data_IF_020266191309
#
_entry.id   IF_020266191309
#
_cell.length_a   1.000
_cell.length_b   1.000
_cell.length_c   1.000
_cell.angle_alpha   90.00
_cell.angle_beta   90.00
_cell.angle_gamma   90.00
#
_symmetry.space_group_name_H-M   'P 1'
#
loop_
_entity.id
_entity.type
_entity.pdbx_description
1 polymer ?
#
# COMPACT_ATOMS: atom_id res chain seq x y z
N UNK A 1 -57.96 40.81 1.82
CA UNK A 1 -57.04 39.76 1.15
C UNK A 1 -56.04 39.73 1.32
N UNK A 2 -55.44 38.71 2.15
CA UNK A 2 -54.02 38.31 2.85
C UNK A 2 -53.76 37.26 2.00
N UNK A 3 -51.97 37.63 1.06
CA UNK A 3 -51.66 36.78 0.65
C UNK A 3 -50.42 36.26 1.34
N UNK A 4 -50.46 34.89 1.53
CA UNK A 4 -49.87 34.10 2.24
C UNK A 4 -48.66 33.65 1.41
N UNK A 5 -47.69 34.32 1.37
CA UNK A 5 -46.32 33.38 0.89
C UNK A 5 -45.57 32.41 1.29
N UNK A 6 -45.28 31.36 0.64
CA UNK A 6 -45.77 29.95 1.06
C UNK A 6 -43.66 30.15 0.75
N UNK A 7 -42.95 30.14 1.23
CA UNK A 7 -41.96 29.52 1.15
C UNK A 7 -41.20 28.01 0.96
N UNK A 8 -40.58 27.52 -0.42
CA UNK A 8 -40.47 26.31 -0.56
C UNK A 8 -39.29 26.43 -0.55
N UNK A 9 -38.42 25.77 0.84
CA UNK A 9 -36.75 25.40 0.36
C UNK A 9 -36.59 24.05 0.06
N UNK A 10 -36.18 24.32 -1.27
CA UNK A 10 -35.65 23.22 -1.46
C UNK A 10 -34.32 22.93 -1.19
N UNK A 11 -34.38 21.94 -0.51
CA UNK A 11 -33.34 21.06 0.02
C UNK A 11 -32.26 20.50 -1.14
N UNK A 12 -31.14 21.43 -1.07
CA UNK A 12 -30.63 21.17 -2.72
C UNK A 12 -29.87 20.15 -1.50
N UNK A 13 -29.66 18.81 -2.38
CA UNK A 13 -28.90 17.72 -2.40
C UNK A 13 -27.91 17.29 -1.05
N UNK A 14 -28.71 15.63 -0.73
CA UNK A 14 -27.69 15.03 0.10
C UNK A 14 -26.03 15.27 -0.52
N UNK A 15 -25.32 15.61 -0.07
CA UNK A 15 -23.49 15.88 -0.46
C UNK A 15 -23.62 14.09 -0.18
N UNK A 16 -23.51 13.14 -0.93
CA UNK A 16 -22.73 11.69 -0.48
C UNK A 16 -21.85 11.95 -0.34
N UNK A 17 -20.82 11.63 0.67
CA UNK A 17 -19.69 12.30 1.32
C UNK A 17 -18.96 10.67 0.35
N UNK A 18 -18.84 10.64 -0.36
CA UNK A 18 -17.71 9.92 -1.46
C UNK A 18 -16.57 9.56 -0.17
N UNK A 19 -16.44 8.21 0.16
CA UNK A 19 -15.55 8.27 1.48
C UNK A 19 -14.02 8.34 0.37
N UNK A 20 -12.85 8.41 0.87
CA UNK A 20 -11.72 8.82 0.37
C UNK A 20 -11.34 7.55 -0.92
N UNK A 21 -10.72 8.19 -1.96
CA UNK A 21 -10.82 7.22 -3.05
C UNK A 21 -10.14 5.86 -2.54
N UNK A 22 -9.92 4.48 -3.39
CA UNK A 22 -9.53 3.78 -2.52
C UNK A 22 -8.29 3.39 -3.02
N UNK A 23 -7.14 4.31 -3.17
CA UNK A 23 -6.05 4.29 -3.31
C UNK A 23 -5.42 5.52 -2.33
N UNK A 24 -6.32 5.34 -1.30
CA UNK A 24 -5.64 6.38 0.02
C UNK A 24 -5.54 5.21 1.08
N UNK A 25 -5.82 3.92 1.12
CA UNK A 25 -5.27 2.97 1.80
C UNK A 25 -4.31 2.20 1.65
N UNK A 26 -3.56 2.47 0.12
CA UNK A 26 -2.26 1.85 0.18
C UNK A 26 -1.47 2.78 0.39
N UNK A 27 -1.31 4.12 0.31
CA UNK A 27 -0.79 5.33 0.42
C UNK A 27 -0.41 5.54 1.97
N UNK A 28 -2.11 5.32 2.40
CA UNK A 28 -1.98 5.41 3.77
C UNK A 28 -0.67 4.44 4.69
N UNK A 29 -0.88 3.20 4.49
CA UNK A 29 0.16 2.27 4.60
C UNK A 29 1.25 1.78 4.67
N UNK A 30 1.40 2.07 3.27
CA UNK A 30 3.26 3.19 2.79
C UNK A 30 3.44 3.96 3.73
N UNK A 31 3.03 5.34 4.29
CA UNK A 31 3.87 5.84 5.29
C UNK A 31 3.17 5.18 6.53
N UNK A 32 2.82 4.16 6.98
CA UNK A 32 2.84 4.06 8.28
C UNK A 32 4.05 2.48 8.16
N UNK A 33 4.96 1.92 7.04
CA UNK A 33 5.76 1.31 6.72
C UNK A 33 7.07 2.21 7.12
N UNK A 34 7.00 3.39 6.63
CA UNK A 34 8.51 4.26 6.56
C UNK A 34 7.99 4.15 7.89
N UNK A 35 7.18 4.74 8.57
CA UNK A 35 7.39 5.09 10.12
C UNK A 35 7.79 3.79 11.31
N UNK A 36 7.50 2.75 10.83
CA UNK A 36 8.17 1.52 11.36
C UNK A 36 9.58 1.23 10.82
N UNK A 37 9.88 1.19 9.78
CA UNK A 37 11.39 1.27 9.74
C UNK A 37 12.01 2.09 10.27
N UNK A 38 11.80 3.50 9.97
CA UNK A 38 12.61 4.41 10.89
C UNK A 38 12.91 4.44 12.29
N UNK A 39 11.14 3.83 13.11
CA UNK A 39 11.74 3.45 14.61
C UNK A 39 12.61 2.52 14.50
N UNK A 40 12.55 1.11 13.89
CA UNK A 40 13.57 0.38 13.86
C UNK A 40 14.84 0.49 13.14
N UNK A 41 15.10 1.49 12.31
CA UNK A 41 16.61 1.93 12.24
C UNK A 41 17.05 1.93 13.28
N UNK A 42 16.14 3.36 14.27
CA UNK A 42 16.71 4.20 15.39
C UNK A 42 17.37 2.87 16.11
N UNK A 43 16.79 1.75 16.70
CA UNK A 43 16.94 0.96 17.20
C UNK A 43 18.29 -0.21 17.01
N UNK A 44 18.17 -0.54 15.78
CA UNK A 44 18.58 -1.19 14.80
C UNK A 44 20.14 -1.13 14.17
N UNK A 45 20.23 0.00 13.96
CA UNK A 45 21.11 0.62 12.64
C UNK A 45 20.97 0.04 11.47
N UNK A 46 19.43 -0.58 11.01
CA UNK A 46 19.23 -1.14 9.98
C UNK A 46 18.20 -1.21 9.76
N UNK A 47 17.50 -1.51 8.48
CA UNK A 47 16.15 -2.08 7.62
C UNK A 47 15.85 -3.17 7.78
N UNK A 48 14.68 -3.68 7.80
CA UNK A 48 14.50 -5.01 7.60
C UNK A 48 13.11 -4.95 6.56
N UNK A 49 13.88 -6.46 5.72
CA UNK A 49 13.19 -6.68 4.20
C UNK A 49 11.88 -7.68 5.52
N UNK A 50 11.81 -7.92 6.42
CA UNK A 50 10.90 -8.91 7.06
C UNK A 50 9.61 -7.73 7.72
N UNK A 51 8.43 -7.60 7.45
CA UNK A 51 7.55 -6.55 7.72
C UNK A 51 6.67 -7.33 9.17
N UNK A 52 7.08 -8.46 9.43
CA UNK A 52 6.62 -9.49 10.84
C UNK A 52 8.01 -8.37 11.76
N UNK A 53 9.24 -8.84 11.72
CA UNK A 53 10.03 -7.84 12.19
C UNK A 53 9.94 -6.49 12.93
N UNK A 54 9.54 -5.76 12.31
CA UNK A 54 8.99 -4.12 12.39
C UNK A 54 7.79 -4.24 12.71
N UNK A 55 6.80 -5.25 12.77
CA UNK A 55 5.75 -5.20 14.04
C UNK A 55 4.13 -4.55 12.91
N UNK A 56 4.65 -4.96 11.28
CA UNK A 56 3.95 -4.34 10.37
C UNK A 56 3.02 -5.98 9.80
N UNK A 57 1.45 -5.45 10.09
CA UNK A 57 0.75 -6.65 9.29
C UNK A 57 -0.40 -5.82 8.49
N UNK A 58 -1.10 -6.35 7.53
CA UNK A 58 -2.17 -5.91 7.03
C UNK A 58 -3.43 -6.10 7.63
N UNK A 59 -4.39 -5.22 7.60
CA UNK A 59 -5.67 -5.46 8.53
C UNK A 59 -6.70 -6.13 7.79
N UNK A 60 -7.46 -6.86 8.11
CA UNK A 60 -8.55 -8.20 7.52
C UNK A 60 -9.07 -7.59 6.32
N UNK A 61 -9.43 -8.12 5.13
CA UNK A 61 -9.89 -7.77 3.68
C UNK A 61 -9.14 -6.60 3.24
N UNK A 62 -7.61 -7.10 3.03
CA UNK A 62 -6.14 -6.26 2.01
C UNK A 62 -6.90 -6.94 1.42
N UNK A 63 -6.51 -6.05 -0.10
CA UNK A 63 -6.48 -6.33 -0.87
C UNK A 63 -4.73 -6.34 -2.31
N UNK A 64 -4.43 -5.23 -1.12
CA UNK A 64 -3.33 -5.05 -1.37
C UNK A 64 -1.77 -6.13 -1.38
N UNK A 65 -0.69 -6.35 -2.26
CA UNK A 65 0.31 -6.50 -2.07
C UNK A 65 1.31 -5.47 -1.38
N UNK A 66 1.66 -6.09 -0.11
CA UNK A 66 3.07 -5.33 -0.09
C UNK A 66 4.47 -5.76 -0.02
N UNK A 67 5.48 -5.48 -0.74
CA UNK A 67 6.45 -5.93 -0.73
C UNK A 67 7.76 -5.16 -0.76
N UNK A 68 8.57 -5.89 0.44
CA UNK A 68 9.82 -4.87 0.94
C UNK A 68 11.12 -6.01 0.43
N UNK A 69 11.12 -6.78 -0.12
CA UNK A 69 12.33 -7.04 -0.93
C UNK A 69 12.11 -7.90 -2.63
N UNK A 70 12.56 -8.01 -3.61
CA UNK A 70 12.37 -8.47 -5.04
C UNK A 70 12.36 -9.76 -4.92
N UNK A 71 12.77 -10.43 -3.93
CA UNK A 71 12.81 -11.96 -4.00
C UNK A 71 12.41 -12.34 -2.41
N UNK A 72 12.24 -14.06 -2.46
CA UNK A 72 11.58 -13.71 -1.05
C UNK A 72 10.40 -14.34 -0.87
N UNK A 73 10.12 -15.74 0.15
CA UNK A 73 8.65 -15.78 0.38
C UNK A 73 7.56 -14.88 1.13
N UNK A 74 6.71 -14.83 0.23
CA UNK A 74 5.47 -14.14 0.29
C UNK A 74 4.51 -14.68 1.48
N UNK A 75 3.92 -13.68 2.63
CA UNK A 75 2.79 -14.30 3.31
C UNK A 75 1.72 -14.40 2.56
N UNK A 76 1.34 -15.84 1.87
CA UNK A 76 0.02 -16.04 1.46
C UNK A 76 -1.17 -15.55 2.35
N UNK A 77 -2.27 -14.80 2.00
CA UNK A 77 -3.38 -15.03 2.92
C UNK A 77 -4.80 -15.60 2.46
N UNK A 78 -4.47 -16.11 1.68
CA UNK A 78 -5.81 -17.30 0.82
C UNK A 78 -6.00 -18.27 1.74
N UNK A 79 -4.78 -18.99 2.13
CA UNK A 79 -4.80 -20.33 3.13
C UNK A 79 -5.04 -20.44 4.64
N UNK A 80 -4.63 -20.14 5.37
CA UNK A 80 -4.27 -19.79 6.72
C UNK A 80 -4.30 -18.45 7.80
N UNK A 81 -4.71 -18.46 8.87
CA UNK A 81 -4.99 -16.86 9.33
C UNK A 81 -3.10 -17.01 10.04
N UNK A 82 -2.84 -15.81 9.66
CA UNK A 82 -1.70 -15.30 10.36
C UNK A 82 -1.39 -16.25 11.83
N UNK A 83 -0.27 -16.65 11.99
CA UNK A 83 0.88 -15.81 12.27
C UNK A 83 1.92 -15.56 10.88
N UNK A 84 2.35 -13.95 10.86
CA UNK A 84 2.94 -13.71 9.46
C UNK A 84 4.26 -15.16 9.27
N UNK A 85 4.21 -15.61 8.40
CA UNK A 85 5.96 -15.93 8.26
C UNK A 85 6.99 -15.35 8.25
N UNK A 86 7.54 -15.34 9.56
CA UNK A 86 8.67 -14.40 10.12
C UNK A 86 9.67 -13.34 9.01
N UNK A 87 9.91 -14.87 8.14
CA UNK A 87 11.17 -14.13 6.73
C UNK A 87 10.24 -14.09 6.03
N UNK A 88 9.23 -13.55 5.97
CA UNK A 88 8.22 -13.45 4.59
C UNK A 88 8.79 -11.80 4.36
N UNK A 89 9.15 -11.74 2.97
CA UNK A 89 9.54 -10.52 2.71
C UNK A 89 8.25 -9.74 1.93
N UNK A 90 6.65 -10.07 2.13
CA UNK A 90 5.53 -9.34 2.28
C UNK A 90 4.46 -9.76 2.43
N UNK A 91 3.62 -9.54 2.44
CA UNK A 91 2.00 -9.93 2.03
C UNK A 91 1.56 -9.72 0.76
N UNK A 92 0.69 -10.64 0.79
CA UNK A 92 -0.74 -10.87 -0.34
C UNK A 92 -1.84 -10.33 0.19
N UNK A 93 -2.43 -10.26 -0.63
CA UNK A 93 -4.03 -9.86 -1.05
C UNK A 93 -4.76 -10.91 -0.31
N UNK A 94 -6.32 -10.75 0.13
CA UNK A 94 -6.69 -11.95 1.06
C UNK A 94 -7.67 -12.19 -0.11
N UNK A 95 -7.27 -13.33 -0.83
CA UNK A 95 -7.82 -13.66 -2.05
C UNK A 95 -9.45 -14.01 -1.82
N UNK A 96 -9.42 -14.93 -1.24
CA UNK A 96 -10.91 -15.46 -0.66
C UNK A 96 -11.62 -14.63 -0.70
N UNK A 97 -11.71 -13.43 -0.30
CA UNK A 97 -12.58 -12.30 0.67
C UNK A 97 -12.84 -11.49 -0.50
N UNK A 98 -11.21 -11.08 -1.79
CA UNK A 98 -11.44 -9.99 -2.75
C UNK A 98 -11.46 -10.70 -4.13
N UNK A 99 -11.17 -11.87 -4.55
CA UNK A 99 -11.01 -12.55 -6.00
C UNK A 99 -10.00 -12.43 -6.49
N UNK A 100 -8.85 -11.50 -5.54
CA UNK A 100 -7.63 -11.04 -6.13
C UNK A 100 -6.79 -11.88 -5.91
N UNK A 101 -5.78 -12.77 -7.20
CA UNK A 101 -4.77 -13.74 -6.87
C UNK A 101 -3.26 -12.52 -6.87
N UNK A 102 -2.74 -13.61 -5.72
CA UNK A 102 -1.23 -12.58 -5.56
C UNK A 102 -0.34 -12.87 -6.31
N UNK A 103 -0.49 -13.69 -7.43
CA UNK A 103 0.39 -14.13 -8.81
C UNK A 103 -0.23 -12.73 -9.90
N UNK A 104 -1.82 -12.56 -9.86
CA UNK A 104 -1.98 -11.51 -11.07
C UNK A 104 -0.89 -10.13 -10.42
N UNK A 105 -1.35 -10.13 -8.91
CA UNK A 105 -0.73 -8.68 -8.74
C UNK A 105 0.87 -8.66 -8.52
N UNK A 106 1.43 -9.55 -8.51
CA UNK A 106 2.93 -9.79 -9.04
C UNK A 106 3.60 -9.83 -10.04
N UNK A 107 2.82 -10.06 -11.19
CA UNK A 107 2.85 -10.26 -12.77
C UNK A 107 2.78 -8.85 -13.50
N UNK A 108 1.55 -7.59 -12.88
CA UNK A 108 0.84 -6.95 -13.32
C UNK A 108 1.93 -5.83 -12.91
N UNK A 109 3.13 -6.32 -11.83
CA UNK A 109 3.96 -5.03 -11.21
C UNK A 109 5.28 -4.57 -12.10
N UNK A 110 5.36 -3.01 -12.54
CA UNK A 110 6.15 -3.07 -13.40
C UNK A 110 7.26 -3.42 -13.23
N UNK A 111 8.15 -3.90 -14.17
CA UNK A 111 9.56 -4.79 -13.89
C UNK A 111 10.75 -3.50 -12.93
N UNK A 112 10.30 -2.10 -13.59
CA UNK A 112 11.50 -1.34 -12.81
C UNK A 112 11.13 -0.86 -11.69
N UNK A 113 10.06 -0.93 -11.27
CA UNK A 113 9.48 -0.78 -9.81
C UNK A 113 10.21 -1.81 -9.05
N UNK A 114 9.98 -3.50 -9.45
CA UNK A 114 9.92 -4.46 -9.21
C UNK A 114 11.63 -4.56 -8.82
N UNK A 115 12.07 -3.87 -9.86
CA UNK A 115 13.51 -4.10 -9.64
C UNK A 115 14.45 -2.84 -7.96
N UNK A 116 13.53 -1.84 -7.80
CA UNK A 116 13.75 -0.69 -7.31
C UNK A 116 13.54 -1.16 -5.64
N UNK A 117 12.32 -2.26 -5.03
CA UNK A 117 12.29 -2.68 -4.04
C UNK A 117 13.63 -3.35 -3.28
N UNK A 118 13.00 -2.85 -1.93
CA UNK A 118 13.80 -3.69 -0.97
C UNK A 118 15.53 -2.50 -0.62
N UNK A 119 16.21 -3.40 -0.31
CA UNK A 119 17.42 -2.65 0.80
C UNK A 119 18.34 -2.35 -0.40
N UNK A 120 18.57 -1.10 -0.48
CA UNK A 120 19.76 -0.45 -1.36
C UNK A 120 21.18 0.10 -0.27
N UNK A 121 22.36 -0.16 -1.09
CA UNK A 121 23.77 -0.44 -0.11
C UNK A 121 23.82 -1.06 1.62
N UNK A 122 24.72 -0.85 2.32
CA UNK A 122 24.91 -1.19 3.59
C UNK A 122 24.86 -0.43 4.55
N UNK A 123 24.24 -1.01 5.41
CA UNK A 123 23.91 -0.08 6.88
C UNK A 123 24.70 -0.27 7.95
N UNK A 124 25.04 1.45 8.46
CA UNK A 124 24.11 2.01 8.60
C UNK A 124 24.01 3.58 7.69
N UNK A 125 24.46 3.43 6.18
CA UNK A 125 23.78 3.94 4.78
C UNK A 125 23.49 3.00 3.86
N UNK A 126 22.39 2.61 4.39
CA UNK A 126 21.31 1.77 3.34
C UNK A 126 20.40 2.76 3.18
N UNK A 127 19.72 2.67 2.23
CA UNK A 127 18.21 2.54 2.04
C UNK A 127 16.74 1.82 1.74
N UNK A 128 15.79 2.14 2.08
CA UNK A 128 14.65 0.83 2.22
C UNK A 128 13.96 1.42 0.93
N UNK A 129 13.31 0.86 0.36
CA UNK A 129 11.73 0.99 -0.32
C UNK A 129 11.05 -0.55 -0.75
N UNK A 130 9.59 0.18 -0.89
CA UNK A 130 8.90 -1.27 -0.40
C UNK A 130 7.76 -0.45 -1.33
N UNK A 131 7.12 -1.09 -2.04
CA UNK A 131 6.16 -0.85 -3.39
C UNK A 131 4.67 -1.54 -2.60
N UNK A 132 3.47 -1.41 -2.60
CA UNK A 132 2.03 -1.80 -3.01
C UNK A 132 1.77 -1.54 -4.19
N UNK A 133 0.72 -2.61 -4.50
CA UNK A 133 0.06 -3.15 -5.41
C UNK A 133 -0.94 -3.49 -5.55
N UNK A 134 -2.00 -3.29 -6.27
CA UNK A 134 -3.50 -3.66 -5.74
C UNK A 134 -4.43 -3.50 -7.10
N UNK A 135 -5.57 -3.93 -7.13
CA UNK A 135 -6.40 -3.43 -8.40
C UNK A 135 -7.30 -2.90 -7.71
N UNK A 136 -7.53 -1.41 -7.82
CA UNK A 136 -8.17 -0.45 -7.08
C UNK A 136 -10.06 -0.29 -7.40
N UNK A 137 -9.97 -0.63 -8.84
CA UNK A 137 -11.13 -0.53 -10.17
C UNK A 137 -11.89 -1.69 -10.37
N UNK A 138 -11.24 -2.85 -10.16
CA UNK A 138 -11.53 -3.93 -10.95
C UNK A 138 -11.60 -4.63 -12.13
N UNK A 139 -10.25 -3.42 -12.43
CA UNK A 139 -9.78 -3.64 -13.93
C UNK A 139 -9.18 -4.42 -14.27
N UNK A 140 -8.29 -4.62 -15.26
CA UNK A 140 -7.07 -5.84 -16.27
C UNK A 140 -5.65 -4.94 -15.67
N UNK A 141 -5.94 -3.42 -14.97
CA UNK A 141 -4.26 -2.58 -14.26
C UNK A 141 -4.34 -2.93 -12.91
N UNK A 142 -3.35 -2.13 -12.72
CA UNK A 142 -3.04 -2.34 -11.11
C UNK A 142 -2.50 -1.08 -10.72
N UNK A 143 -2.69 -0.46 -9.70
CA UNK A 143 -2.50 0.37 -9.26
C UNK A 143 -1.46 0.21 -8.10
N UNK A 144 0.08 0.94 -8.79
CA UNK A 144 1.44 0.46 -8.35
C UNK A 144 1.97 1.83 -7.58
N UNK A 145 2.03 2.01 -6.25
CA UNK A 145 2.62 2.97 -5.30
C UNK A 145 3.96 2.02 -5.08
N UNK A 146 5.16 2.86 -4.56
CA UNK A 146 5.96 2.86 -3.95
C UNK A 146 6.50 4.10 -3.09
N UNK A 147 6.85 3.25 -1.53
CA UNK A 147 7.68 4.96 -1.01
C UNK A 147 9.18 4.15 -0.96
N UNK A 148 9.85 5.46 -0.50
CA UNK A 148 11.60 5.42 -0.42
C UNK A 148 12.35 5.99 1.07
N UNK A 149 13.10 5.41 2.10
CA UNK A 149 14.03 6.66 2.82
C UNK A 149 14.77 7.53 2.07
N UNK A 150 15.58 6.72 0.68
CA UNK A 150 15.64 8.18 0.00
C UNK A 150 14.42 9.30 -1.17
N UNK A 151 15.48 9.83 -1.92
CA UNK A 151 14.98 10.16 -2.89
C UNK A 151 15.05 9.47 -4.02
N UNK A 152 13.87 9.98 -5.08
CA UNK A 152 14.11 9.05 -5.85
C UNK A 152 12.79 9.98 -7.35
N UNK A 153 13.71 9.67 -8.56
CA UNK A 153 13.08 10.52 -9.43
C UNK A 153 11.16 10.42 -9.48
N UNK A 154 10.29 11.26 -9.34
CA UNK A 154 8.94 11.70 -9.18
C UNK A 154 8.78 11.76 -7.85
N UNK A 155 9.51 12.05 -6.87
CA UNK A 155 9.26 12.08 -5.44
C UNK A 155 10.14 12.34 -4.50
N UNK A 156 10.26 13.26 -3.15
CA UNK A 156 11.25 13.06 -1.99
C UNK A 156 10.77 11.73 -1.17
N UNK A 157 11.86 11.85 -0.31
CA UNK A 157 11.72 10.54 0.81
C UNK A 157 10.44 10.95 1.73
N UNK A 158 10.17 9.36 2.04
CA UNK A 158 8.86 9.78 2.71
C UNK A 158 7.91 9.44 2.07
N UNK A 159 7.65 9.70 0.69
CA UNK A 159 6.40 10.24 -0.37
C UNK A 159 6.31 9.31 -0.97
N UNK A 160 5.25 8.63 -0.78
CA UNK A 160 4.40 7.35 -1.97
C UNK A 160 4.32 8.14 -2.99
N UNK A 161 5.21 7.19 -4.22
CA UNK A 161 4.81 7.75 -5.87
C UNK A 161 4.24 6.63 -6.21
N UNK A 162 3.17 7.15 -7.39
CA UNK A 162 2.39 6.77 -8.16
C UNK A 162 3.53 5.88 -9.28
N UNK A 163 3.18 5.03 -9.51
CA UNK A 163 3.72 4.84 -11.13
C UNK A 163 3.15 4.18 -12.02
N UNK A 164 1.85 3.17 -12.19
CA UNK A 164 0.92 2.80 -13.18
C UNK A 164 -0.22 3.92 -12.51
N UNK A 165 -0.94 4.24 -13.41
CA UNK A 165 -2.15 4.67 -13.31
C UNK A 165 -3.01 4.31 -14.21
N UNK A 166 -3.97 3.54 -13.70
CA UNK A 166 -5.62 3.64 -14.35
C UNK A 166 -6.17 4.83 -14.21
N UNK A 167 -7.04 4.94 -14.68
CA UNK A 167 -7.74 6.70 -14.47
C UNK A 167 -9.63 6.43 -14.28
#
# INVERSE_FOLDING_TARGET
>A
MRFAVVFVFVLSGCNLLKGPPRDHECRARLRTIIGLETSFYSEHQRYSVHPAEIGFAPAQGNRYLYLFATSGELTRRDELPSPPLMESVGYGPDTKKRGVLLEDLLAAMPKDVRASVGIEGECPKCEITVACVGNIDDDPQVDVWSISTKDRPGGVQGTPIHHVKDL
#
